data_IF_405126243807
#
_entry.id   IF_405126243807
#
_cell.length_a   1.000
_cell.length_b   1.000
_cell.length_c   1.000
_cell.angle_alpha   90.00
_cell.angle_beta   90.00
_cell.angle_gamma   90.00
#
_symmetry.space_group_name_H-M   'P 1'
#
loop_
_entity.id
_entity.type
_entity.pdbx_description
1 polymer ?
#
# COMPACT_ATOMS: atom_id res chain seq x y z
N UNK A 1 27.84 -5.38 10.99
CA UNK A 1 27.35 -4.55 9.96
C UNK A 1 26.45 -3.20 10.19
N UNK A 2 27.02 -2.20 9.69
CA UNK A 2 26.87 -0.83 9.86
C UNK A 2 24.79 -0.13 10.46
N UNK A 3 24.64 -0.98 11.00
CA UNK A 3 23.88 -0.89 11.46
C UNK A 3 22.19 -1.18 9.97
N UNK A 4 22.28 -0.67 9.34
CA UNK A 4 21.42 -0.92 7.90
C UNK A 4 20.80 -2.30 7.82
N UNK A 5 19.51 -1.98 7.73
CA UNK A 5 18.35 -3.40 7.57
C UNK A 5 17.73 -3.63 6.42
N UNK A 6 18.01 -4.26 5.81
CA UNK A 6 17.25 -4.55 4.39
C UNK A 6 16.23 -4.82 4.16
N UNK A 7 15.59 -5.16 3.23
CA UNK A 7 14.33 -6.63 2.83
C UNK A 7 14.77 -7.75 3.07
N UNK A 8 13.96 -8.49 3.58
CA UNK A 8 14.09 -10.22 3.19
C UNK A 8 13.34 -10.06 2.08
N UNK A 9 12.81 -9.73 1.75
CA UNK A 9 11.95 -10.22 0.43
C UNK A 9 12.02 -10.48 -0.74
N UNK A 10 13.56 -10.07 -1.14
CA UNK A 10 13.69 -9.84 -2.56
C UNK A 10 15.07 -9.99 -2.18
N UNK A 11 15.94 -11.03 -2.33
CA UNK A 11 17.21 -11.53 -1.54
C UNK A 11 18.39 -11.44 -2.65
N UNK A 12 18.24 -11.83 -3.75
CA UNK A 12 18.41 -12.12 -5.25
C UNK A 12 19.26 -10.92 -6.16
N UNK A 13 19.54 -10.07 -5.57
CA UNK A 13 20.40 -8.75 -6.00
C UNK A 13 21.36 -9.15 -7.11
N UNK A 14 21.83 -10.11 -7.67
CA UNK A 14 22.76 -10.04 -8.58
C UNK A 14 22.55 -11.11 -9.86
N UNK A 15 21.66 -12.15 -9.40
CA UNK A 15 20.92 -12.85 -10.81
C UNK A 15 19.62 -12.56 -10.87
N UNK A 16 19.00 -11.79 -9.85
CA UNK A 16 17.55 -11.49 -10.38
C UNK A 16 16.15 -12.73 -10.59
N UNK A 17 16.29 -13.93 -9.59
CA UNK A 17 16.01 -15.21 -9.75
C UNK A 17 15.00 -14.96 -8.54
N UNK A 18 14.58 -13.85 -8.07
CA UNK A 18 13.28 -13.92 -7.05
C UNK A 18 12.07 -13.57 -7.95
N UNK A 19 10.61 -15.09 -7.74
CA UNK A 19 10.05 -14.35 -8.10
C UNK A 19 9.39 -13.58 -7.98
N UNK A 20 8.39 -12.58 -9.26
CA UNK A 20 7.62 -11.23 -9.03
C UNK A 20 6.47 -11.54 -8.68
N UNK A 21 5.51 -11.73 -7.78
CA UNK A 21 4.64 -12.27 -8.11
C UNK A 21 3.40 -11.30 -8.90
N UNK A 22 2.89 -11.35 -9.82
CA UNK A 22 1.73 -10.43 -10.37
C UNK A 22 0.74 -11.20 -9.03
N UNK A 23 -0.20 -12.08 -9.02
CA UNK A 23 -1.23 -12.11 -7.65
C UNK A 23 -0.61 -13.27 -6.97
N UNK A 24 -1.61 -13.13 -5.94
CA UNK A 24 -1.05 -14.46 -4.80
C UNK A 24 -2.07 -14.34 -3.72
N UNK A 25 -2.43 -15.31 -3.20
CA UNK A 25 -3.57 -16.30 -2.37
C UNK A 25 -3.74 -15.05 -1.34
N UNK A 26 -3.00 -14.23 -0.28
CA UNK A 26 -2.95 -13.10 0.52
C UNK A 26 -3.56 -12.01 -0.33
N UNK A 27 -3.64 -11.58 -1.32
CA UNK A 27 -4.21 -10.70 -2.01
C UNK A 27 -6.14 -10.72 -2.03
N UNK A 28 -5.88 -12.36 -2.73
CA UNK A 28 -7.30 -12.53 -2.55
C UNK A 28 -8.14 -12.30 -1.30
N UNK A 29 -7.43 -13.29 -0.11
CA UNK A 29 -7.88 -13.18 1.03
C UNK A 29 -7.85 -11.42 1.72
N UNK A 30 -7.55 -11.02 1.49
CA UNK A 30 -7.17 -9.00 1.54
C UNK A 30 -8.67 -7.90 0.86
N UNK A 31 -8.85 -8.65 -0.14
CA UNK A 31 -9.76 -7.85 -1.32
C UNK A 31 -10.90 -8.44 -0.32
N UNK A 32 -11.34 -10.33 -0.01
CA UNK A 32 -12.63 -10.63 0.32
C UNK A 32 -12.27 -10.08 1.56
N UNK A 33 -11.51 -9.79 2.88
CA UNK A 33 -12.05 -9.09 3.78
C UNK A 33 -11.99 -7.58 3.88
N UNK A 34 -11.47 -6.89 2.89
CA UNK A 34 -12.39 -5.58 2.86
C UNK A 34 -13.46 -5.64 2.18
N UNK A 35 -14.33 -6.55 0.83
CA UNK A 35 -15.50 -6.25 0.68
C UNK A 35 -16.43 -6.73 2.06
N UNK A 36 -16.11 -7.71 3.12
CA UNK A 36 -16.97 -7.90 4.06
C UNK A 36 -16.82 -6.90 5.07
N UNK A 37 -15.72 -6.47 5.05
CA UNK A 37 -16.10 -5.04 6.14
C UNK A 37 -16.91 -3.86 5.81
N UNK A 38 -16.61 -3.90 4.17
CA UNK A 38 -17.17 -2.74 3.48
C UNK A 38 -19.23 -3.37 3.87
N UNK A 39 -19.08 -4.40 3.61
CA UNK A 39 -20.72 -4.79 3.59
C UNK A 39 -20.97 -4.97 4.91
N UNK A 40 -20.48 -4.81 5.86
CA UNK A 40 -20.48 -4.66 7.49
C UNK A 40 -20.43 -5.94 7.68
N UNK A 41 -20.17 -7.24 7.55
CA UNK A 41 -19.51 -8.41 7.38
C UNK A 41 -18.35 -8.66 8.61
N UNK A 42 -18.12 -8.07 9.79
CA UNK A 42 -16.67 -8.10 10.71
C UNK A 42 -16.85 -9.43 11.27
N UNK A 43 -17.42 -10.40 10.92
CA UNK A 43 -16.68 -12.05 11.53
C UNK A 43 -16.00 -12.38 10.07
N UNK A 44 -16.90 -12.54 8.87
CA UNK A 44 -15.94 -12.94 8.32
C UNK A 44 -14.73 -11.59 7.12
N UNK A 45 -14.62 -10.35 7.83
CA UNK A 45 -13.98 -9.50 7.42
C UNK A 45 -12.35 -9.63 8.43
N UNK A 46 -12.49 -10.12 9.82
CA UNK A 46 -11.89 -10.45 10.79
C UNK A 46 -10.94 -12.05 10.04
N UNK A 47 -11.90 -12.52 10.39
CA UNK A 47 -11.76 -14.13 9.71
C UNK A 47 -10.81 -14.07 8.48
N UNK A 48 -10.63 -13.63 7.42
CA UNK A 48 -9.96 -13.20 6.20
C UNK A 48 -8.74 -12.06 6.42
N UNK A 49 -8.74 -11.16 7.01
CA UNK A 49 -7.75 -10.75 7.87
C UNK A 49 -6.71 -11.26 8.56
N UNK A 50 -6.91 -12.25 9.41
CA UNK A 50 -6.04 -13.13 10.51
C UNK A 50 -5.39 -14.44 9.57
N UNK A 51 -6.06 -14.93 8.93
CA UNK A 51 -5.71 -16.03 7.45
C UNK A 51 -4.14 -15.49 6.94
N UNK A 52 -4.34 -14.20 7.14
CA UNK A 52 -3.15 -13.62 6.29
C UNK A 52 -1.97 -13.05 7.64
N UNK A 53 -2.31 -12.41 8.33
CA UNK A 53 -1.57 -11.66 9.58
C UNK A 53 -0.91 -13.04 10.18
N UNK A 54 -1.73 -14.01 10.92
CA UNK A 54 -1.39 -15.28 11.49
C UNK A 54 0.31 -15.61 11.12
N UNK A 55 0.60 -15.82 9.72
CA UNK A 55 1.44 -15.84 9.28
C UNK A 55 2.73 -15.74 9.53
N UNK A 56 2.30 -14.36 9.74
CA UNK A 56 3.72 -13.57 10.32
C UNK A 56 3.78 -12.95 11.37
N UNK A 57 2.78 -13.78 12.38
CA UNK A 57 3.34 -13.59 14.05
C UNK A 57 4.14 -14.79 14.67
N UNK A 58 4.79 -14.47 15.57
CA UNK A 58 5.49 -14.94 16.65
C UNK A 58 4.82 -16.20 17.22
N UNK A 59 3.81 -15.67 17.72
CA UNK A 59 2.53 -16.40 18.75
C UNK A 59 0.93 -15.95 18.01
N UNK A 60 0.48 -16.88 16.94
CA UNK A 60 -0.86 -16.61 17.09
C UNK A 60 -2.06 -16.67 18.08
N UNK A 61 -1.66 -17.69 19.03
CA UNK A 61 -2.40 -18.04 20.06
C UNK A 61 -2.92 -16.59 20.79
N UNK A 62 -2.10 -15.72 21.10
CA UNK A 62 -1.12 -14.60 21.99
C UNK A 62 -1.60 -12.78 20.97
N UNK A 63 -1.56 -13.17 19.77
CA UNK A 63 -1.13 -11.70 19.13
C UNK A 63 -2.54 -11.90 17.72
N UNK A 64 -2.96 -12.70 17.43
CA UNK A 64 -4.07 -12.45 16.22
C UNK A 64 -5.28 -11.98 16.89
N UNK A 65 -6.12 -10.85 16.11
CA UNK A 65 -7.05 -10.12 16.56
C UNK A 65 -8.28 -11.08 16.78
N UNK A 66 -8.49 -10.80 18.12
CA UNK A 66 -9.53 -11.23 18.63
C UNK A 66 -11.35 -10.88 18.00
N UNK A 67 -10.96 -9.12 18.07
CA UNK A 67 -12.44 -8.56 17.93
C UNK A 67 -11.85 -6.82 17.25
N UNK A 68 -13.02 -6.44 16.67
CA UNK A 68 -12.95 -4.94 16.45
C UNK A 68 -13.93 -4.16 16.92
N UNK A 69 -13.96 -2.48 17.80
CA UNK A 69 -14.99 -2.04 17.80
C UNK A 69 -16.62 -1.79 16.72
N UNK A 70 -16.01 -1.34 15.51
CA UNK A 70 -16.53 -1.22 14.64
C UNK A 70 -16.25 -2.42 13.17
N UNK A 71 -16.85 -1.83 12.26
CA UNK A 71 -16.51 -2.19 10.83
C UNK A 71 -15.81 -1.29 10.27
N UNK A 72 -15.93 0.24 10.67
CA UNK A 72 -14.59 0.74 10.46
C UNK A 72 -13.14 0.50 10.86
N UNK A 73 -13.16 0.63 12.18
CA UNK A 73 -11.93 -0.07 12.79
C UNK A 73 -11.51 -0.91 12.34
N UNK A 74 -12.00 -2.53 11.60
CA UNK A 74 -11.45 -3.16 10.97
C UNK A 74 -11.03 -3.08 9.65
N UNK A 75 -11.83 -2.40 8.50
CA UNK A 75 -11.33 -1.39 7.60
C UNK A 75 -9.84 -1.21 7.74
N UNK A 76 -10.02 -0.42 8.63
CA UNK A 76 -8.61 0.72 9.10
C UNK A 76 -7.00 -0.79 9.07
N UNK A 77 -7.42 -1.92 9.94
CA UNK A 77 -6.80 -2.91 10.00
C UNK A 77 -6.33 -3.62 8.85
N UNK A 78 -7.20 -3.86 7.86
CA UNK A 78 -7.34 -4.39 6.73
C UNK A 78 -6.25 -3.61 5.64
N UNK A 79 -6.43 -2.11 5.43
CA UNK A 79 -5.89 -1.20 4.81
C UNK A 79 -4.45 -1.62 5.36
N UNK A 80 -4.25 -1.70 6.65
CA UNK A 80 -3.22 -1.16 7.23
C UNK A 80 -2.15 -2.91 6.52
N UNK A 81 -2.73 -3.69 7.11
CA UNK A 81 -2.46 -5.33 6.57
C UNK A 81 -1.99 -5.18 4.94
N UNK A 82 -2.53 -4.51 4.41
CA UNK A 82 -2.48 -4.21 3.27
C UNK A 82 -0.96 -4.00 2.36
N UNK A 83 -0.57 -2.85 3.30
CA UNK A 83 0.30 -1.92 3.29
C UNK A 83 1.62 -2.53 3.25
N UNK A 84 1.29 -3.67 4.89
CA UNK A 84 2.66 -4.21 4.98
C UNK A 84 2.75 -5.80 4.01
N UNK A 85 1.91 -5.77 4.10
CA UNK A 85 1.88 -7.39 3.63
C UNK A 85 2.52 -7.53 2.09
N UNK A 86 2.40 -5.97 0.93
CA UNK A 86 1.96 -6.43 -0.03
C UNK A 86 3.27 -4.91 -0.40
N UNK A 87 4.38 -4.89 0.82
CA UNK A 87 5.68 -3.42 0.41
C UNK A 87 6.46 -4.59 -0.40
N UNK A 88 6.13 -3.73 -1.16
CA UNK A 88 7.67 -4.27 -2.77
C UNK A 88 6.93 -4.57 -3.51
N UNK A 89 5.74 -4.57 -3.91
CA UNK A 89 5.00 -5.89 -5.13
C UNK A 89 4.10 -4.46 -5.98
N UNK A 90 4.30 -3.42 -5.72
CA UNK A 90 3.62 -2.19 -6.78
C UNK A 90 2.27 -2.27 -6.19
N UNK A 91 1.68 -2.64 -5.13
CA UNK A 91 -0.07 -2.59 -4.81
C UNK A 91 -0.07 -1.00 -4.22
N UNK A 92 1.05 0.02 -3.66
CA UNK A 92 0.57 0.89 -3.03
C UNK A 92 -0.06 1.59 -3.87
N UNK A 93 0.71 1.78 -5.60
CA UNK A 93 0.18 3.06 -6.20
C UNK A 93 -1.44 2.86 -6.74
N UNK A 94 -1.94 1.65 -6.50
CA UNK A 94 -3.45 1.38 -6.68
C UNK A 94 -3.84 1.78 -5.53
N UNK A 95 -3.62 1.56 -4.33
CA UNK A 95 -4.53 1.40 -3.35
C UNK A 95 -4.50 3.46 -3.02
N UNK A 96 -3.75 3.85 -2.93
CA UNK A 96 -3.72 5.14 -3.05
C UNK A 96 -4.58 5.93 -3.67
N UNK A 97 -5.07 5.45 -5.47
CA UNK A 97 -5.70 5.92 -6.08
C UNK A 97 -7.46 5.46 -6.10
N UNK A 98 -7.50 4.20 -5.34
CA UNK A 98 -8.90 4.05 -5.66
C UNK A 98 -9.10 4.67 -4.12
N UNK A 99 -8.31 4.84 -3.14
CA UNK A 99 -8.78 4.98 -1.61
C UNK A 99 -9.19 7.01 -1.88
N UNK A 100 -8.61 7.50 -2.93
CA UNK A 100 -8.51 9.40 -2.48
C UNK A 100 -9.99 9.56 -2.32
N UNK A 101 -11.08 8.78 -2.85
CA UNK A 101 -12.49 9.85 -2.18
C UNK A 101 -13.26 8.63 -1.72
N UNK A 102 -12.45 7.46 -0.38
CA UNK A 102 -13.23 6.97 -0.27
C UNK A 102 -13.69 7.30 1.08
N UNK A 103 -14.80 6.90 1.39
CA UNK A 103 -15.98 7.57 2.54
C UNK A 103 -15.30 7.40 4.35
N UNK A 104 -14.68 6.15 4.27
CA UNK A 104 -14.05 5.55 5.41
C UNK A 104 -12.80 6.06 5.91
N UNK A 105 -11.84 5.61 4.69
CA UNK A 105 -10.35 6.51 4.65
C UNK A 105 -9.56 7.06 3.65
N UNK A 106 -9.90 8.37 3.70
CA UNK A 106 -9.75 9.29 2.48
C UNK A 106 -8.49 9.07 1.98
N UNK A 107 -7.81 8.91 0.90
CA UNK A 107 -6.45 9.61 1.09
C UNK A 107 -6.44 10.59 -0.06
N UNK A 108 -5.56 11.60 0.70
CA UNK A 108 -6.37 12.88 0.25
C UNK A 108 -4.73 13.21 -0.73
N UNK A 109 -4.57 12.44 -2.01
CA UNK A 109 -3.65 12.42 -3.12
C UNK A 109 -2.17 11.56 -2.52
N UNK A 110 -1.62 11.64 -3.39
CA UNK A 110 -0.11 10.71 -3.04
C UNK A 110 0.94 11.09 -1.94
N UNK A 111 1.21 10.67 -0.78
CA UNK A 111 1.72 11.24 0.27
C UNK A 111 3.45 11.21 0.05
N UNK A 112 3.43 12.31 1.06
CA UNK A 112 5.31 12.63 1.40
C UNK A 112 5.70 11.72 1.05
N UNK A 113 6.90 11.42 0.54
CA UNK A 113 7.78 10.05 1.05
C UNK A 113 9.53 10.70 1.42
N UNK A 114 10.03 9.80 1.97
CA UNK A 114 11.65 9.86 2.02
C UNK A 114 12.42 10.42 0.56
N UNK A 115 13.04 10.54 0.55
CA UNK A 115 13.86 10.78 -0.79
C UNK A 115 14.82 9.67 -1.07
N UNK A 116 15.39 9.28 -2.21
CA UNK A 116 16.15 8.63 -2.31
C UNK A 116 17.44 8.76 -1.53
N UNK A 117 17.83 7.80 -0.84
CA UNK A 117 18.93 8.13 0.33
C UNK A 117 18.84 6.89 1.04
N UNK A 118 19.67 6.74 2.27
CA UNK A 118 20.32 5.67 3.21
C UNK A 118 19.76 6.59 4.92
N UNK A 119 18.02 6.46 4.84
CA UNK A 119 18.12 6.55 6.68
C UNK A 119 18.09 5.62 7.32
N UNK A 120 18.84 5.96 8.11
CA UNK A 120 19.00 5.26 9.41
C UNK A 120 18.45 4.41 9.70
N UNK A 121 18.64 3.37 10.39
CA UNK A 121 17.90 2.73 11.06
C UNK A 121 17.18 2.85 11.89
N UNK A 122 17.88 3.58 12.77
CA UNK A 122 17.45 4.24 13.97
C UNK A 122 16.61 5.60 14.27
N UNK A 123 16.20 5.61 12.89
CA UNK A 123 15.36 6.81 13.03
C UNK A 123 14.10 5.85 12.35
N UNK A 124 13.85 4.87 12.33
CA UNK A 124 12.84 3.86 12.82
C UNK A 124 12.78 3.46 13.73
N UNK A 125 11.50 3.55 14.83
CA UNK A 125 10.82 2.92 16.12
C UNK A 125 9.70 2.19 15.70
N UNK A 126 10.02 0.77 15.92
CA UNK A 126 8.43 0.36 15.67
C UNK A 126 7.83 0.73 16.58
N UNK A 127 6.30 0.95 16.02
CA UNK A 127 5.01 1.33 15.94
C UNK A 127 5.00 3.05 16.51
N UNK A 128 6.15 3.80 16.05
CA UNK A 128 6.16 4.79 16.20
C UNK A 128 5.75 5.51 14.62
N UNK A 129 5.33 6.50 14.58
CA UNK A 129 5.37 7.15 13.21
C UNK A 129 6.85 7.55 12.45
N UNK A 130 7.32 7.06 11.39
CA UNK A 130 8.53 8.22 10.99
C UNK A 130 8.35 9.53 11.31
N UNK A 131 9.26 10.14 12.01
CA UNK A 131 9.32 11.72 11.91
C UNK A 131 10.40 12.27 11.76
N UNK A 132 11.24 11.60 10.89
CA UNK A 132 12.44 12.24 10.10
C UNK A 132 12.55 13.03 8.50
N UNK A 133 13.00 13.80 8.21
CA UNK A 133 12.79 14.62 6.97
C UNK A 133 12.26 13.67 5.75
N UNK A 134 11.14 14.01 5.10
CA UNK A 134 10.50 14.02 3.47
C UNK A 134 11.18 14.70 2.71
N UNK A 135 11.89 14.36 1.94
CA UNK A 135 12.65 14.75 1.23
C UNK A 135 12.07 14.71 -0.18
N UNK A 136 10.56 13.84 -0.67
CA UNK A 136 9.51 14.31 -1.38
C UNK A 136 8.29 14.61 -1.39
N UNK A 137 7.76 16.30 -1.61
CA UNK A 137 6.59 16.36 -1.37
C UNK A 137 5.38 16.10 -1.77
N UNK A 138 3.98 16.10 -0.68
CA UNK A 138 2.80 15.33 -1.38
C UNK A 138 2.57 15.76 -2.27
N UNK A 139 1.83 14.83 -3.28
CA UNK A 139 1.07 15.52 -4.04
C UNK A 139 -0.60 16.08 -3.93
N UNK A 140 -0.97 16.53 -4.01
CA UNK A 140 -2.58 17.18 -3.94
C UNK A 140 -3.41 15.95 -4.53
N UNK A 141 -4.56 15.46 -3.91
CA UNK A 141 -5.53 14.41 -5.17
C UNK A 141 -5.74 15.17 -6.37
N UNK A 142 -6.04 16.49 -6.86
CA UNK A 142 -6.33 17.52 -7.97
C UNK A 142 -4.93 17.79 -8.63
N UNK A 143 -3.84 17.62 -8.26
CA UNK A 143 -2.50 17.72 -8.81
C UNK A 143 -2.40 17.15 -10.20
N UNK A 144 -2.23 17.52 -11.41
CA UNK A 144 -1.88 16.74 -12.87
C UNK A 144 -1.38 15.40 -12.36
N UNK A 145 -0.21 15.58 -11.76
CA UNK A 145 0.85 15.03 -11.61
C UNK A 145 0.39 12.95 -11.02
N UNK A 146 -0.65 13.21 -10.82
CA UNK A 146 -1.64 12.17 -10.21
C UNK A 146 -2.33 11.38 -11.33
N UNK A 147 -2.68 11.93 -12.33
CA UNK A 147 -3.06 11.10 -13.37
C UNK A 147 -1.97 10.83 -14.59
N UNK A 148 -1.40 9.92 -14.89
CA UNK A 148 0.14 9.58 -15.97
C UNK A 148 -0.43 10.30 -17.59
N UNK A 149 0.24 11.28 -18.02
CA UNK A 149 0.28 11.86 -19.46
C UNK A 149 -0.05 10.86 -20.30
N UNK A 150 -0.90 10.76 -20.73
CA UNK A 150 -1.19 10.33 -22.32
C UNK A 150 0.32 10.19 -23.41
N UNK A 151 0.68 9.29 -23.78
CA UNK A 151 2.31 9.16 -24.63
C UNK A 151 1.58 10.19 -25.80
N UNK A 152 2.43 10.95 -26.37
CA UNK A 152 2.54 11.97 -27.13
C UNK A 152 2.32 11.65 -28.88
N UNK A 153 2.80 10.30 -28.53
CA UNK A 153 2.62 9.18 -29.94
C UNK A 153 1.18 8.92 -30.10
N UNK A 154 0.83 8.48 -29.26
CA UNK A 154 -1.12 8.27 -29.15
C UNK A 154 -1.43 9.71 -29.60
N UNK A 155 -1.50 10.94 -29.15
CA UNK A 155 -1.93 12.05 -29.51
C UNK A 155 -1.67 12.27 -30.83
N UNK A 156 -0.14 12.57 -31.66
CA UNK A 156 -0.13 12.62 -33.03
C UNK A 156 -1.01 11.66 -34.08
N UNK A 157 -0.75 9.82 -33.59
CA UNK A 157 -1.76 9.22 -34.17
C UNK A 157 -2.98 9.35 -34.23
N UNK A 158 -3.91 9.54 -32.82
CA UNK A 158 -5.57 9.92 -32.73
C UNK A 158 -6.13 11.51 -32.58
N UNK A 159 -5.87 12.05 -33.52
CA UNK A 159 -6.75 13.01 -33.61
C UNK A 159 -7.58 13.81 -32.36
N UNK A 160 -8.54 12.52 -32.24
CA UNK A 160 -9.74 12.73 -31.55
C UNK A 160 -9.24 12.07 -29.91
N UNK A 161 -7.95 12.04 -29.77
CA UNK A 161 -6.92 11.99 -28.17
C UNK A 161 -7.17 13.26 -27.95
N UNK A 162 -7.58 13.65 -26.53
CA UNK A 162 -7.24 14.77 -26.03
C UNK A 162 -6.39 14.33 -24.59
N UNK A 163 -5.50 15.05 -24.48
CA UNK A 163 -4.62 14.90 -23.46
C UNK A 163 -5.17 14.71 -21.96
N UNK A 164 -4.48 14.14 -20.79
CA UNK A 164 -5.16 14.68 -19.50
C UNK A 164 -5.11 16.36 -18.67
N UNK A 165 -5.88 16.87 -17.73
CA UNK A 165 -5.80 18.11 -17.88
C UNK A 165 -4.45 18.42 -16.94
N UNK A 166 -3.63 19.46 -17.80
CA UNK A 166 -2.06 20.03 -16.94
C UNK A 166 -1.37 19.27 -17.60
N UNK A 167 -1.23 18.50 -18.36
CA UNK A 167 -0.31 18.43 -19.45
C UNK A 167 -0.31 19.14 -20.84
N UNK A 168 0.90 19.23 -21.35
CA UNK A 168 1.16 19.74 -22.76
C UNK A 168 1.70 18.74 -23.64
#
# INVERSE_FOLDING_TARGET
SSGRKYTNKYKDVVSYTDPAPVIRYAEILLNMAEAYARSNDMPNALKNLNLVRDRSLADPATQSYISFADAKAVLGAILKERRIEFLMEGRRWSDIHRLQNDDLFPISGVPAKVANGNPKATDFNAGVPYAGALGVTALAKDDYRVIWPIPQIELNANPNLSQNPGYN
#
